data_IF_958427512907
#
_entry.id   IF_958427512907
#
_cell.length_a   1.000
_cell.length_b   1.000
_cell.length_c   1.000
_cell.angle_alpha   90.00
_cell.angle_beta   90.00
_cell.angle_gamma   90.00
#
_symmetry.space_group_name_H-M   'P 1'
#
loop_
_entity.id
_entity.type
_entity.pdbx_description
1 polymer ?
#
# COMPACT_ATOMS: atom_id res chain seq x y z
N UNK A 1 -5.88 32.39 76.88
CA UNK A 1 -6.61 32.17 74.97
C UNK A 1 -6.13 31.50 73.90
N UNK A 2 -5.89 30.17 74.28
CA UNK A 2 -6.39 29.61 73.21
C UNK A 2 -5.89 28.93 71.87
N UNK A 3 -5.07 28.42 72.27
CA UNK A 3 -5.17 26.96 70.78
C UNK A 3 -5.45 27.60 69.43
N UNK A 4 -4.60 26.98 68.44
CA UNK A 4 -4.48 26.06 67.40
C UNK A 4 -3.44 25.36 66.55
N UNK A 5 -3.17 24.07 66.71
CA UNK A 5 -1.97 23.47 65.72
C UNK A 5 -2.77 23.75 64.62
N UNK A 6 -2.58 23.62 63.10
CA UNK A 6 -2.88 22.86 61.96
C UNK A 6 -2.13 23.14 60.93
N UNK A 7 -1.23 22.22 60.26
CA UNK A 7 -1.07 21.25 59.24
C UNK A 7 -1.10 21.69 57.96
N UNK A 8 0.09 21.05 56.89
CA UNK A 8 0.34 20.87 55.55
C UNK A 8 1.20 21.43 54.62
N UNK A 9 2.54 21.21 54.78
CA UNK A 9 2.71 20.15 53.03
C UNK A 9 3.00 20.87 51.76
N UNK A 10 4.03 20.92 51.34
CA UNK A 10 4.59 20.64 49.67
C UNK A 10 4.88 21.72 49.37
N UNK A 11 5.68 22.88 48.73
CA UNK A 11 5.66 22.26 47.40
C UNK A 11 7.36 22.27 47.34
N UNK A 12 8.28 21.50 46.76
CA UNK A 12 9.08 21.90 45.90
C UNK A 12 8.70 22.28 44.59
N UNK A 13 9.68 23.37 44.34
CA UNK A 13 9.24 24.20 42.97
C UNK A 13 10.37 23.56 42.21
N UNK A 14 10.42 22.16 41.45
CA UNK A 14 11.43 21.96 40.18
C UNK A 14 11.38 23.24 39.30
N UNK A 15 12.53 24.20 39.11
CA UNK A 15 12.63 25.45 38.20
C UNK A 15 12.61 24.32 37.04
N UNK A 16 12.09 24.08 36.07
CA UNK A 16 11.75 23.20 34.85
C UNK A 16 12.38 24.79 33.65
N UNK A 17 13.19 24.22 33.48
CA UNK A 17 13.66 25.76 32.07
C UNK A 17 12.67 24.99 31.01
N UNK A 18 11.89 25.96 30.93
CA UNK A 18 11.12 25.44 29.13
C UNK A 18 12.06 25.77 28.14
N UNK A 19 11.92 24.76 27.49
CA UNK A 19 12.27 24.43 26.16
C UNK A 19 11.10 24.37 25.57
N UNK A 20 10.90 24.77 24.16
CA UNK A 20 9.57 24.73 23.85
C UNK A 20 9.69 23.56 22.61
N UNK A 21 9.94 21.83 22.87
CA UNK A 21 9.22 21.16 21.97
C UNK A 21 8.34 21.19 21.62
N UNK A 22 8.12 21.79 20.16
CA UNK A 22 6.93 21.23 19.36
C UNK A 22 6.42 19.88 19.65
N UNK A 23 5.28 19.60 19.57
CA UNK A 23 4.60 18.20 19.69
C UNK A 23 5.10 17.94 18.03
N UNK A 24 6.25 17.13 18.11
CA UNK A 24 6.77 16.52 16.98
C UNK A 24 5.28 15.72 16.76
N UNK A 25 4.78 15.74 15.52
CA UNK A 25 3.12 15.39 14.79
C UNK A 25 3.59 13.68 14.67
N UNK A 26 2.94 13.29 16.15
CA UNK A 26 3.50 11.60 15.83
C UNK A 26 2.52 10.69 14.97
N UNK A 27 2.71 11.58 13.66
CA UNK A 27 1.85 10.74 12.44
C UNK A 27 2.42 10.28 11.49
N UNK A 28 3.61 9.68 11.36
CA UNK A 28 4.63 9.04 10.58
C UNK A 28 4.80 7.24 11.14
N UNK A 29 3.53 7.08 12.45
CA UNK A 29 3.43 5.74 12.90
C UNK A 29 2.22 4.75 12.38
N UNK A 30 1.65 5.47 11.26
CA UNK A 30 1.20 4.53 11.09
C UNK A 30 0.69 4.23 9.45
N UNK A 31 1.95 4.30 9.20
CA UNK A 31 2.11 3.27 7.60
C UNK A 31 2.33 1.50 7.83
N UNK A 32 1.52 1.49 8.71
CA UNK A 32 0.44 0.11 8.69
C UNK A 32 1.24 -0.34 7.35
N UNK A 33 2.17 -1.60 6.83
CA UNK A 33 2.21 -1.83 5.65
C UNK A 33 0.67 -2.37 4.92
N UNK A 34 0.25 -1.53 4.52
CA UNK A 34 -1.25 -1.66 4.07
C UNK A 34 -1.25 -2.88 2.79
N UNK A 35 -1.48 -3.69 2.96
CA UNK A 35 -1.99 -5.19 2.09
C UNK A 35 -2.87 -4.96 1.04
N UNK A 36 -2.13 -4.78 -0.10
CA UNK A 36 -3.02 -4.67 -1.39
C UNK A 36 -4.40 -5.67 -1.22
N UNK A 37 -5.44 -5.26 -1.26
CA UNK A 37 -7.08 -6.33 -1.24
C UNK A 37 -7.59 -5.20 -2.44
N UNK A 38 -8.45 -6.56 -2.94
CA UNK A 38 -9.75 -6.49 -3.17
C UNK A 38 -10.97 -7.04 -2.78
N UNK A 39 -11.93 -6.36 -2.94
CA UNK A 39 -13.43 -6.96 -2.33
C UNK A 39 -13.96 -8.15 -3.05
N UNK A 40 -14.43 -9.05 -3.69
CA UNK A 40 -14.88 -10.12 -4.46
C UNK A 40 -15.09 -10.60 -4.24
N UNK A 41 -16.42 -11.72 -4.73
CA UNK A 41 -16.73 -13.37 -4.72
C UNK A 41 -15.97 -14.05 -5.94
N UNK A 42 -15.15 -13.14 -6.60
CA UNK A 42 -14.38 -14.42 -7.79
C UNK A 42 -13.30 -15.06 -7.26
N UNK A 43 -13.96 -16.24 -7.21
CA UNK A 43 -13.29 -17.39 -6.34
C UNK A 43 -11.01 -16.98 -7.14
N UNK A 44 -11.25 -16.83 -8.57
CA UNK A 44 -10.30 -16.69 -9.29
C UNK A 44 -9.53 -15.54 -8.75
N UNK A 45 -9.91 -14.86 -8.74
CA UNK A 45 -9.36 -13.39 -8.21
C UNK A 45 -8.67 -13.76 -6.38
N UNK A 46 -9.43 -14.46 -5.81
CA UNK A 46 -9.11 -14.58 -4.03
C UNK A 46 -8.11 -15.88 -4.55
N UNK A 47 -8.45 -16.39 -4.88
CA UNK A 47 -6.93 -17.57 -5.01
C UNK A 47 -6.02 -17.02 -5.59
N UNK A 48 -5.50 -15.73 -6.64
CA UNK A 48 -4.81 -15.88 -7.29
C UNK A 48 -3.89 -14.45 -6.80
N UNK A 49 -4.85 -13.49 -6.04
CA UNK A 49 -4.17 -12.44 -5.22
C UNK A 49 -2.93 -12.43 -4.73
N UNK A 50 -2.29 -13.44 -3.70
CA UNK A 50 -1.41 -13.92 -3.21
C UNK A 50 -0.25 -13.96 -3.70
N UNK A 51 -0.41 -14.94 -5.19
CA UNK A 51 0.80 -14.76 -6.01
C UNK A 51 0.69 -13.90 -6.63
N UNK A 52 -0.03 -12.91 -7.09
CA UNK A 52 -0.35 -11.69 -8.11
C UNK A 52 0.81 -10.42 -7.38
N UNK A 53 0.01 -10.31 -6.02
CA UNK A 53 1.06 -9.20 -4.91
C UNK A 53 2.55 -9.78 -4.50
N UNK A 54 2.66 -10.50 -4.71
CA UNK A 54 4.25 -11.48 -4.72
C UNK A 54 5.46 -10.99 -5.67
N UNK A 55 4.13 -10.74 -7.42
CA UNK A 55 4.81 -11.35 -8.43
C UNK A 55 4.82 -9.60 -8.34
N UNK A 56 4.15 -8.71 -7.93
CA UNK A 56 4.13 -7.45 -8.36
C UNK A 56 4.34 -6.61 -6.92
N UNK A 57 5.15 -5.96 -6.47
CA UNK A 57 5.25 -5.94 -5.18
C UNK A 57 4.81 -4.46 -4.92
N UNK A 58 5.28 -3.65 -5.77
CA UNK A 58 4.76 -2.15 -5.80
C UNK A 58 3.31 -2.08 -5.59
N UNK A 59 2.39 -3.21 -5.93
CA UNK A 59 1.07 -2.90 -5.33
C UNK A 59 0.78 -2.64 -3.62
N UNK A 60 1.67 -3.96 -2.95
CA UNK A 60 1.53 -3.42 -1.27
C UNK A 60 2.41 -2.11 -1.01
N UNK A 61 3.07 -2.22 -2.01
CA UNK A 61 3.88 -0.80 -0.98
C UNK A 61 2.95 0.11 -1.07
N UNK A 62 2.18 0.57 -2.33
CA UNK A 62 1.62 1.73 -2.36
C UNK A 62 0.16 1.38 -2.42
N UNK A 63 -0.40 0.64 -1.75
CA UNK A 63 -1.73 0.06 -1.41
C UNK A 63 -2.68 1.05 -0.80
N UNK A 64 -1.94 2.14 0.16
CA UNK A 64 -3.07 2.92 1.24
C UNK A 64 -3.23 3.78 0.04
N UNK A 65 -2.85 4.05 -1.05
CA UNK A 65 -3.08 5.72 -1.89
C UNK A 65 -3.89 4.76 -2.85
N UNK A 66 -4.00 3.71 -3.33
CA UNK A 66 -4.78 3.11 -4.57
C UNK A 66 -6.48 3.18 -4.33
N UNK A 67 -7.18 3.64 -5.06
CA UNK A 67 -8.64 4.22 -5.09
C UNK A 67 -9.10 3.09 -5.97
N UNK A 68 -10.94 3.13 -5.69
CA UNK A 68 -11.63 2.44 -6.47
C UNK A 68 -11.18 0.71 -7.49
N UNK A 69 -10.40 0.41 -6.32
CA UNK A 69 -10.45 -1.10 -6.12
C UNK A 69 -11.38 -2.02 -6.67
N UNK A 70 -11.68 -2.70 -8.17
CA UNK A 70 -12.64 -3.51 -8.38
C UNK A 70 -12.30 -4.53 -9.10
N UNK A 71 -13.43 -5.52 -8.98
CA UNK A 71 -13.14 -6.64 -10.27
C UNK A 71 -13.89 -6.79 -11.66
N UNK A 72 -13.49 -6.35 -12.82
CA UNK A 72 -14.17 -6.31 -14.04
C UNK A 72 -13.89 -7.96 -14.98
N UNK A 73 -15.43 -8.04 -15.15
CA UNK A 73 -14.86 -9.46 -16.14
C UNK A 73 -15.60 -9.06 -17.71
N UNK A 74 -14.42 -8.66 -18.37
CA UNK A 74 -14.77 -8.35 -19.91
C UNK A 74 -14.25 -9.43 -20.92
N UNK A 75 -13.56 -9.13 -21.70
CA UNK A 75 -12.58 -10.34 -22.46
C UNK A 75 -11.32 -10.90 -21.90
N UNK A 76 -10.99 -10.68 -20.63
CA UNK A 76 -9.95 -10.72 -19.61
C UNK A 76 -10.52 -10.79 -17.94
N UNK A 77 -10.64 -11.58 -17.10
CA UNK A 77 -10.94 -11.07 -15.96
C UNK A 77 -9.56 -10.00 -15.32
N UNK A 78 -9.98 -9.32 -15.05
CA UNK A 78 -9.46 -8.19 -14.44
C UNK A 78 -9.49 -7.28 -13.55
N UNK A 79 -8.25 -7.03 -12.46
CA UNK A 79 -8.23 -6.03 -11.32
C UNK A 79 -7.80 -4.69 -11.82
N UNK A 80 -8.92 -3.90 -11.67
CA UNK A 80 -8.96 -2.33 -11.69
C UNK A 80 -8.32 -1.35 -10.89
N UNK A 81 -7.86 -0.63 -10.57
CA UNK A 81 -7.59 0.97 -9.45
C UNK A 81 -7.55 1.71 -10.08
N UNK A 82 -7.69 2.64 -9.51
CA UNK A 82 -7.40 4.40 -9.78
C UNK A 82 -6.01 4.64 -8.95
N UNK A 83 -4.83 5.22 -9.24
CA UNK A 83 -4.21 6.14 -8.85
C UNK A 83 -4.68 7.81 -8.64
N UNK A 84 -4.33 8.11 -7.79
CA UNK A 84 -5.14 9.86 -8.05
C UNK A 84 -3.78 10.70 -8.35
N UNK A 85 -4.18 11.86 -8.37
CA UNK A 85 -2.75 12.80 -8.84
C UNK A 85 -2.29 13.47 -7.95
N UNK A 86 -2.53 12.82 -5.57
CA UNK A 86 -2.18 13.62 -5.47
C UNK A 86 -1.13 12.33 -4.52
N UNK A 87 -0.87 11.28 -5.16
CA UNK A 87 -0.58 9.93 -4.55
C UNK A 87 1.21 10.60 -4.17
N UNK A 88 1.71 9.99 -3.05
CA UNK A 88 3.45 9.40 -3.22
C UNK A 88 3.73 8.38 -3.36
N UNK A 89 3.94 8.43 -5.22
CA UNK A 89 4.74 7.07 -5.76
C UNK A 89 6.04 8.04 -6.50
N UNK A 90 6.65 7.39 -6.97
CA UNK A 90 7.97 8.21 -7.53
C UNK A 90 7.39 8.55 -8.92
N UNK A 91 7.68 10.27 -9.07
CA UNK A 91 7.21 10.64 -10.63
C UNK A 91 7.58 10.60 -11.49
N UNK A 92 8.90 9.34 -11.99
CA UNK A 92 9.33 8.90 -13.22
C UNK A 92 8.62 7.56 -13.15
N UNK A 93 7.51 6.94 -12.31
CA UNK A 93 7.23 6.22 -12.91
C UNK A 93 5.67 6.89 -13.68
N UNK A 94 5.37 8.51 -13.82
CA UNK A 94 4.31 8.72 -14.24
C UNK A 94 2.72 8.24 -14.35
N UNK A 95 2.17 7.81 -13.19
CA UNK A 95 1.40 6.81 -12.66
C UNK A 95 0.01 7.78 -12.21
N UNK A 96 -0.06 8.88 -11.73
CA UNK A 96 -1.15 10.12 -11.17
C UNK A 96 -2.01 10.14 -12.77
N UNK A 97 -3.08 10.08 -11.97
CA UNK A 97 -4.25 10.14 -12.31
C UNK A 97 -4.38 9.51 -13.33
N UNK A 98 -3.92 7.85 -13.54
CA UNK A 98 -4.19 6.98 -14.41
C UNK A 98 -5.29 5.50 -13.49
N UNK A 99 -6.09 5.25 -14.39
CA UNK A 99 -6.50 4.09 -14.28
C UNK A 99 -5.81 2.84 -14.99
N UNK A 100 -5.62 1.78 -13.44
CA UNK A 100 -4.48 0.35 -13.96
C UNK A 100 -4.88 -0.50 -13.99
N UNK A 101 -4.50 -1.77 -14.46
CA UNK A 101 -5.22 -2.65 -14.97
C UNK A 101 -4.74 -3.94 -14.80
N UNK A 102 -5.07 -4.91 -14.17
CA UNK A 102 -4.24 -6.30 -14.07
C UNK A 102 -5.17 -7.15 -14.91
N UNK A 103 -4.44 -7.99 -15.84
CA UNK A 103 -5.21 -8.80 -16.45
C UNK A 103 -4.88 -9.86 -16.76
N UNK A 104 -5.77 -11.11 -16.18
CA UNK A 104 -5.17 -12.41 -15.91
C UNK A 104 -5.73 -13.18 -17.23
N UNK A 105 -4.61 -14.27 -17.71
CA UNK A 105 -4.61 -15.23 -18.11
C UNK A 105 -5.68 -15.72 -18.79
N UNK A 106 -6.29 -16.62 -19.28
CA UNK A 106 -7.35 -18.15 -19.10
C UNK A 106 -7.13 -18.86 -18.42
N UNK A 107 -5.54 -19.17 -18.53
CA UNK A 107 -5.14 -19.94 -17.37
C UNK A 107 -5.04 -20.11 -15.96
N UNK A 108 -5.14 -17.96 -15.95
CA UNK A 108 -4.68 -18.04 -14.44
C UNK A 108 -3.41 -18.23 -13.80
N UNK A 109 -2.46 -18.60 -14.69
CA UNK A 109 -0.70 -18.55 -14.78
C UNK A 109 -0.15 -17.58 -14.89
N UNK A 110 -0.46 -16.49 -15.42
CA UNK A 110 0.42 -15.20 -15.69
C UNK A 110 -0.89 -14.33 -15.79
N UNK A 111 -0.36 -12.67 -15.73
CA UNK A 111 -0.80 -11.07 -15.79
C UNK A 111 -0.39 -10.46 -16.77
N UNK A 112 -0.99 -9.74 -16.96
CA UNK A 112 -0.51 -8.86 -18.18
C UNK A 112 -0.87 -7.17 -17.44
N UNK A 113 0.12 -6.34 -17.41
CA UNK A 113 -0.33 -4.48 -17.32
C UNK A 113 -0.02 -3.77 -18.19
N UNK A 114 -0.96 -3.56 -19.04
CA UNK A 114 -1.29 -3.07 -20.45
C UNK A 114 -0.37 -1.81 -21.14
N UNK A 115 -0.45 -0.84 -19.51
CA UNK A 115 0.43 0.57 -19.50
C UNK A 115 1.45 0.72 -18.72
N UNK A 116 2.97 1.49 -19.19
CA UNK A 116 3.36 1.27 -19.00
C UNK A 116 3.94 1.89 -17.29
N UNK A 117 3.26 3.29 -17.11
CA UNK A 117 2.82 3.82 -15.68
C UNK A 117 2.60 2.63 -14.75
N UNK A 118 1.53 2.63 -15.29
CA UNK A 118 1.19 1.23 -13.70
C UNK A 118 1.78 -0.03 -14.01
N UNK A 119 2.74 -0.25 -14.88
CA UNK A 119 4.18 -1.31 -14.70
C UNK A 119 4.83 -1.22 -13.99
N UNK A 120 5.18 0.22 -14.20
CA UNK A 120 6.31 0.45 -13.59
C UNK A 120 5.68 0.46 -11.33
N UNK A 121 4.67 1.21 -11.53
CA UNK A 121 4.25 0.81 -10.10
C UNK A 121 4.08 -0.09 -9.54
N UNK A 122 3.75 -0.83 -10.25
CA UNK A 122 3.52 -2.21 -10.02
C UNK A 122 4.59 -3.01 -9.77
N UNK A 123 5.53 -3.00 -10.22
CA UNK A 123 7.02 -3.57 -10.01
C UNK A 123 8.02 -2.55 -9.23
N UNK A 124 7.45 -1.62 -8.98
CA UNK A 124 8.61 -0.63 -7.68
C UNK A 124 10.17 -0.45 -9.02
N UNK A 125 9.79 -0.19 -9.82
CA UNK A 125 10.59 -0.03 -10.86
C UNK A 125 10.52 0.58 -12.18
N UNK A 126 11.21 1.86 -12.98
CA UNK A 126 11.19 1.93 -14.27
C UNK A 126 10.54 0.69 -14.96
N UNK A 127 9.60 0.91 -15.77
CA UNK A 127 9.07 -0.23 -17.25
C UNK A 127 9.33 0.43 -18.26
N UNK A 128 10.08 1.48 -19.03
CA UNK A 128 10.50 1.49 -20.40
C UNK A 128 10.64 0.67 -21.01
N UNK A 129 11.75 -0.08 -20.31
CA UNK A 129 12.02 -1.15 -21.26
C UNK A 129 11.41 -3.03 -21.21
N UNK A 130 10.38 -2.63 -20.44
CA UNK A 130 9.41 -3.59 -20.42
C UNK A 130 8.12 -3.58 -21.43
N UNK A 131 8.05 -4.63 -22.67
CA UNK A 131 7.31 -4.93 -23.79
C UNK A 131 5.54 -4.92 -23.22
N UNK A 132 4.71 -3.79 -23.85
CA UNK A 132 3.22 -3.93 -23.25
C UNK A 132 2.90 -4.63 -23.72
N UNK A 133 3.06 -6.50 -24.45
CA UNK A 133 2.30 -7.42 -24.60
C UNK A 133 3.40 -8.71 -23.35
N UNK A 134 3.97 -8.19 -22.47
CA UNK A 134 4.50 -8.82 -21.98
C UNK A 134 3.70 -9.57 -20.65
N UNK A 135 3.75 -10.96 -20.70
CA UNK A 135 2.85 -11.77 -19.67
C UNK A 135 4.38 -12.05 -18.47
N UNK A 136 3.58 -11.91 -17.08
CA UNK A 136 4.48 -12.40 -16.09
C UNK A 136 3.64 -13.24 -15.08
N UNK A 137 4.50 -14.26 -15.01
CA UNK A 137 4.47 -15.84 -14.77
C UNK A 137 4.03 -15.43 -13.35
N UNK A 138 2.68 -16.10 -12.65
CA UNK A 138 2.35 -16.32 -11.19
C UNK A 138 3.49 -17.60 -10.68
N UNK A 139 4.00 -18.24 -11.39
CA UNK A 139 4.20 -19.65 -10.91
C UNK A 139 4.46 -19.51 -9.69
N UNK A 140 3.76 -20.05 -8.72
CA UNK A 140 3.34 -20.05 -7.14
C UNK A 140 4.84 -20.68 -6.92
N UNK A 141 5.62 -20.49 -6.07
CA UNK A 141 7.24 -20.81 -5.58
C UNK A 141 6.45 -21.72 -4.84
N UNK A 142 6.79 -22.86 -5.86
CA UNK A 142 6.64 -24.62 -4.96
C UNK A 142 7.95 -24.17 -3.69
N UNK A 143 7.66 -23.13 -2.65
CA UNK A 143 9.07 -23.32 -1.68
C UNK A 143 8.76 -24.74 -1.14
N UNK A 144 9.82 -26.02 -1.09
CA UNK A 144 9.84 -27.27 -0.91
C UNK A 144 9.11 -27.35 0.58
N UNK A 145 8.60 -28.54 0.24
CA UNK A 145 8.34 -29.81 0.96
C UNK A 145 9.95 -29.97 0.97
N UNK A 146 10.21 -30.25 1.99
CA UNK A 146 11.81 -31.30 2.81
C UNK A 146 10.75 -31.06 4.01
#
# INVERSE_FOLDING_TARGET
>A
MTIRKIFLLLVFVLSGCGDNADPVDTSDSLEELAMFSVETDNSTINQLLPAIRARLPGLDKYASQLQNVSVEQNYWLTIKFHVPDDAKIPNDYMTFGHNCFIEINKEGTAVKIPKTPCKALMLDQNADSIDSEQWFDLSIAKNGAA
#
